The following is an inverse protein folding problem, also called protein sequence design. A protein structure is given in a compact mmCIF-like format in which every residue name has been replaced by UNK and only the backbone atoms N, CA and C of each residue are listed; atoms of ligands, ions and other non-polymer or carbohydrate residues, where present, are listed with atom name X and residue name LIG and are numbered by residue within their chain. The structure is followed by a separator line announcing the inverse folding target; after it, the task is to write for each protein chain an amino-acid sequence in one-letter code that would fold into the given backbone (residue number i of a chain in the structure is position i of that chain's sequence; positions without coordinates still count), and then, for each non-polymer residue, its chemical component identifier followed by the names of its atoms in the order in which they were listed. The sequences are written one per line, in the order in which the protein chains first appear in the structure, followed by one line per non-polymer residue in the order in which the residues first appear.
data_IF_411258596026
#
_entry.id   IF_411258596026
#
_cell.length_a   1.000
_cell.length_b   1.000
_cell.length_c   1.000
_cell.angle_alpha   90.00
_cell.angle_beta   90.00
_cell.angle_gamma   90.00
#
_symmetry.space_group_name_H-M   'P 1'
#
loop_
_entity.id
_entity.type
_entity.pdbx_description
1 polymer ?
#
# COMPACT_ATOMS: atom_id res chain seq x y z
N UNK A 1 50.74 9.50 -32.19
CA UNK A 1 49.28 10.27 -30.88
C UNK A 1 48.69 8.92 -30.78
N UNK A 2 47.90 8.89 -29.66
CA UNK A 2 47.78 9.32 -28.29
C UNK A 2 46.52 9.17 -28.76
N UNK A 3 45.50 8.13 -28.42
CA UNK A 3 45.67 6.65 -27.60
C UNK A 3 43.61 6.64 -27.18
N UNK A 4 44.09 4.97 -27.36
CA UNK A 4 42.62 4.73 -27.34
C UNK A 4 42.17 5.34 -25.74
N UNK A 5 40.66 5.73 -25.83
CA UNK A 5 39.95 5.52 -24.57
C UNK A 5 38.81 5.46 -24.44
N UNK A 6 38.55 4.61 -23.99
CA UNK A 6 37.41 3.53 -23.80
C UNK A 6 36.80 4.31 -22.43
N UNK A 7 36.13 5.53 -22.75
CA UNK A 7 35.16 5.96 -21.36
C UNK A 7 33.91 4.93 -21.30
N UNK A 8 33.97 3.78 -20.84
CA UNK A 8 32.79 3.40 -20.18
C UNK A 8 31.73 4.44 -19.39
N UNK A 9 31.10 4.88 -19.60
CA UNK A 9 30.26 6.06 -19.47
C UNK A 9 29.07 4.67 -18.51
N UNK A 10 29.42 4.47 -17.29
CA UNK A 10 28.85 3.22 -16.45
C UNK A 10 27.80 4.51 -15.22
N UNK A 11 27.22 5.14 -16.00
CA UNK A 11 26.20 6.09 -14.97
C UNK A 11 24.88 6.40 -15.39
N UNK A 12 23.85 5.43 -15.12
CA UNK A 12 22.12 5.08 -14.83
C UNK A 12 21.48 4.41 -14.24
N UNK A 13 21.99 3.70 -13.62
CA UNK A 13 20.89 2.75 -12.91
C UNK A 13 19.22 3.29 -12.87
N UNK A 14 18.64 3.08 -14.25
CA UNK A 14 16.96 3.01 -14.31
C UNK A 14 16.44 2.64 -12.77
N UNK A 15 16.56 3.17 -11.75
CA UNK A 15 15.64 2.83 -10.63
C UNK A 15 15.47 4.68 -10.89
N UNK A 16 14.79 4.80 -11.85
CA UNK A 16 13.66 6.22 -11.99
C UNK A 16 12.28 5.78 -12.14
N UNK A 17 11.57 5.87 -10.84
CA UNK A 17 9.78 5.52 -10.72
C UNK A 17 9.04 6.85 -11.09
N UNK A 18 9.24 6.55 -12.50
CA UNK A 18 8.14 7.35 -13.60
C UNK A 18 7.04 7.09 -13.12
N UNK A 19 6.31 8.53 -12.63
CA UNK A 19 5.08 8.51 -11.65
C UNK A 19 4.28 7.12 -12.30
N UNK A 20 4.64 6.16 -11.58
CA UNK A 20 4.05 4.44 -11.32
C UNK A 20 2.77 4.89 -10.35
N UNK A 21 1.30 4.66 -10.41
CA UNK A 21 0.78 4.79 -10.11
C UNK A 21 1.02 2.95 -9.19
N UNK A 22 1.16 3.52 -8.19
CA UNK A 22 1.76 2.43 -7.21
C UNK A 22 -0.13 1.98 -5.86
N UNK A 23 0.08 1.01 -6.76
CA UNK A 23 -1.08 0.40 -5.38
C UNK A 23 -1.31 0.09 -4.60
N UNK A 24 -1.72 0.56 -3.22
CA UNK A 24 -1.70 0.15 -2.26
C UNK A 24 -2.91 -0.25 -2.03
N UNK A 25 -3.50 -1.24 -0.59
CA UNK A 25 -4.12 -1.91 0.08
C UNK A 25 -3.95 -1.40 1.56
N UNK A 26 -5.01 -1.31 2.31
CA UNK A 26 -5.46 -0.94 3.18
C UNK A 26 -6.08 -1.86 3.92
N UNK A 27 -5.18 -2.90 4.84
CA UNK A 27 -5.40 -4.38 5.38
C UNK A 27 -5.95 -3.31 6.73
N UNK A 28 -7.24 -4.21 6.82
CA UNK A 28 -7.95 -3.83 8.52
C UNK A 28 -7.95 -5.53 8.72
N UNK A 29 -8.14 -5.29 10.12
CA UNK A 29 -8.46 -6.14 11.35
C UNK A 29 -9.74 -6.02 11.88
N UNK A 30 -11.14 -6.53 11.52
CA UNK A 30 -12.12 -5.94 12.37
C UNK A 30 -12.78 -7.13 12.66
N UNK A 31 -13.37 -7.01 14.54
CA UNK A 31 -14.34 -8.18 14.96
C UNK A 31 -15.51 -7.70 15.01
N UNK A 32 -16.32 -8.66 15.29
CA UNK A 32 -17.70 -8.16 15.27
C UNK A 32 -18.54 -8.16 16.79
N UNK A 33 -18.89 -6.72 16.71
CA UNK A 33 -19.05 -6.17 18.17
C UNK A 33 -20.36 -7.31 18.80
N UNK A 34 -21.18 -7.99 18.63
CA UNK A 34 -21.87 -9.49 19.24
C UNK A 34 -21.11 -10.16 19.58
N UNK A 35 -19.87 -10.47 19.08
CA UNK A 35 -18.49 -12.00 19.17
C UNK A 35 -17.46 -11.23 19.00
N UNK A 36 -16.96 -10.65 19.75
CA UNK A 36 -15.63 -10.51 20.26
C UNK A 36 -14.58 -11.58 19.64
N UNK A 37 -14.73 -12.73 19.44
CA UNK A 37 -14.05 -13.58 19.29
C UNK A 37 -13.89 -14.05 17.80
N UNK A 38 -15.16 -12.97 16.78
CA UNK A 38 -15.02 -13.61 15.39
C UNK A 38 -14.75 -12.10 14.72
N UNK A 39 -13.23 -12.73 14.30
CA UNK A 39 -12.30 -11.29 13.60
C UNK A 39 -12.21 -11.87 11.94
N UNK A 40 -11.83 -10.81 11.18
CA UNK A 40 -12.00 -11.01 9.93
C UNK A 40 -10.86 -9.55 9.53
N UNK A 41 -9.86 -10.41 8.48
CA UNK A 41 -9.47 -9.43 7.42
C UNK A 41 -9.85 -8.80 6.89
N UNK A 42 -10.15 -7.51 6.13
CA UNK A 42 -10.37 -6.82 4.90
C UNK A 42 -9.49 -6.36 4.05
N UNK A 43 -9.36 -6.03 3.08
CA UNK A 43 -8.27 -5.67 1.92
C UNK A 43 -9.25 -4.49 0.82
N UNK A 44 -9.07 -3.01 1.61
CA UNK A 44 -9.68 -2.33 0.81
C UNK A 44 -8.33 -1.91 -0.46
N UNK A 45 -8.95 -1.50 -1.38
CA UNK A 45 -7.90 -1.23 -2.75
C UNK A 45 -7.73 0.42 -2.38
N UNK A 46 -6.39 1.36 -2.44
CA UNK A 46 -6.42 2.26 -2.40
C UNK A 46 -5.25 3.03 -3.66
N UNK A 47 -5.61 3.32 -4.69
CA UNK A 47 -5.10 3.66 -5.67
C UNK A 47 -4.56 5.37 -5.30
N UNK A 48 -2.86 5.32 -5.12
CA UNK A 48 -2.49 6.91 -4.67
C UNK A 48 -1.50 7.03 -5.69
N UNK A 49 -0.88 8.22 -6.95
CA UNK A 49 -0.97 8.51 -7.48
C UNK A 49 0.74 8.21 -7.19
N UNK A 50 1.29 8.79 -6.11
CA UNK A 50 2.45 8.52 -5.49
C UNK A 50 2.55 7.37 -4.74
N UNK A 51 3.81 6.31 -5.02
CA UNK A 51 4.26 5.81 -3.58
C UNK A 51 4.97 6.33 -2.76
N UNK A 52 4.13 6.91 -1.99
CA UNK A 52 4.26 7.81 -0.48
C UNK A 52 3.25 6.82 0.78
N UNK A 53 3.95 6.17 1.40
CA UNK A 53 3.59 5.55 2.69
C UNK A 53 2.58 6.57 3.32
N UNK A 54 3.04 7.88 3.46
CA UNK A 54 2.38 9.46 3.97
C UNK A 54 0.91 9.18 3.44
N UNK A 55 0.90 8.67 1.99
CA UNK A 55 -0.41 9.74 1.35
C UNK A 55 -1.68 8.35 1.67
N UNK A 56 -0.97 7.17 1.68
CA UNK A 56 -1.79 6.19 2.35
C UNK A 56 -2.26 6.61 3.32
N UNK A 57 -1.04 6.37 4.22
CA UNK A 57 -1.75 6.88 5.78
C UNK A 57 -2.85 7.56 5.86
N UNK A 58 -2.66 8.52 5.00
CA UNK A 58 -3.72 9.82 5.01
C UNK A 58 -5.59 9.37 4.63
N UNK A 59 -5.18 8.66 3.07
CA UNK A 59 -6.29 8.02 2.57
C UNK A 59 -7.19 6.94 3.42
N UNK A 60 -6.35 6.08 4.11
CA UNK A 60 -6.73 5.00 5.32
C UNK A 60 -7.86 5.75 6.02
N UNK A 61 -7.67 6.57 6.69
CA UNK A 61 -8.22 7.39 7.71
C UNK A 61 -9.53 6.97 7.17
N UNK A 62 -9.71 8.26 6.26
CA UNK A 62 -11.45 8.09 5.14
C UNK A 62 -11.55 6.80 4.61
N UNK A 63 -10.72 6.02 3.99
CA UNK A 63 -11.57 4.97 3.65
C UNK A 63 -12.35 3.39 4.56
N UNK A 64 -11.49 3.66 6.13
CA UNK A 64 -11.61 3.01 7.26
C UNK A 64 -12.94 4.01 7.96
N UNK A 65 -12.99 5.07 7.70
CA UNK A 65 -14.07 5.57 8.31
C UNK A 65 -15.43 5.10 7.45
N UNK A 66 -15.43 5.21 5.81
CA UNK A 66 -16.68 4.76 4.99
C UNK A 66 -16.78 3.23 5.37
N UNK A 67 -15.64 2.39 4.84
CA UNK A 67 -16.07 1.02 5.32
C UNK A 67 -16.59 0.88 6.82
N UNK A 68 -16.46 1.25 7.69
CA UNK A 68 -17.14 1.22 8.95
C UNK A 68 -18.34 1.94 9.34
N UNK A 69 -18.74 2.78 8.24
CA UNK A 69 -20.29 3.35 8.08
C UNK A 69 -21.42 2.16 7.71
N UNK A 70 -20.26 1.54 6.63
CA UNK A 70 -20.96 0.34 5.44
C UNK A 70 -20.96 -0.82 6.41
N UNK A 71 -20.32 -1.03 7.52
CA UNK A 71 -20.55 -2.34 8.46
C UNK A 71 -20.65 -1.69 10.21
N UNK A 72 -21.33 -1.20 10.26
CA UNK A 72 -21.53 -1.28 11.59
C UNK A 72 -21.63 -2.40 12.97
N UNK A 73 -21.87 -3.31 12.28
CA UNK A 73 -21.67 -4.51 12.93
C UNK A 73 -20.22 -4.99 13.48
N UNK A 74 -19.10 -4.53 12.81
CA UNK A 74 -17.68 -4.30 12.90
C UNK A 74 -17.34 -3.67 13.34
N UNK A 75 -16.64 -3.24 14.54
CA UNK A 75 -15.08 -2.48 15.20
C UNK A 75 -14.14 -2.98 14.80
N UNK A 76 -13.23 -2.03 13.63
CA UNK A 76 -11.76 -2.08 13.45
C UNK A 76 -10.55 -2.05 14.78
N UNK A 77 -10.26 -2.74 14.55
CA UNK A 77 -9.24 -2.82 16.00
C UNK A 77 -7.45 -2.58 15.21
N UNK A 78 -7.36 -2.87 14.20
CA UNK A 78 -5.84 -2.77 13.60
C UNK A 78 -5.55 -2.36 11.98
N UNK A 79 -5.06 -1.59 11.87
CA UNK A 79 -4.84 -2.00 10.49
C UNK A 79 -3.47 -1.30 9.80
N UNK A 80 -3.08 -1.60 8.53
CA UNK A 80 -1.80 -1.30 7.62
C UNK A 80 -2.00 -1.24 6.63
N UNK A 81 -0.87 0.02 5.52
CA UNK A 81 -0.89 0.28 4.69
C UNK A 81 0.06 -1.06 3.64
N UNK A 82 -0.38 -1.68 2.76
CA UNK A 82 0.19 -2.59 2.03
C UNK A 82 0.40 -2.13 1.15
N UNK A 83 1.82 -1.89 0.15
CA UNK A 83 1.86 -1.92 -1.35
C UNK A 83 1.42 -3.36 -1.81
N UNK A 84 0.69 -3.43 -3.03
CA UNK A 84 0.38 -4.40 -3.66
C UNK A 84 1.49 -5.70 -3.83
N UNK A 85 2.37 -4.97 -4.29
CA UNK A 85 3.68 -5.98 -4.07
C UNK A 85 4.62 -6.58 -3.35
N UNK A 86 3.67 -6.33 -1.81
CA UNK A 86 3.99 -7.31 -0.70
C UNK A 86 3.09 -8.25 -0.44
N UNK A 87 1.37 -8.14 -0.71
CA UNK A 87 0.06 -8.77 -0.38
C UNK A 87 0.66 -9.96 -1.85
N UNK A 88 1.23 -9.91 -3.17
CA UNK A 88 1.10 -10.81 -3.91
C UNK A 88 2.37 -11.96 -3.98
N UNK A 89 2.69 -12.16 -2.36
CA UNK A 89 3.79 -13.02 -1.68
C UNK A 89 2.77 -13.64 -1.09
N UNK A 90 1.68 -13.45 -0.14
CA UNK A 90 1.04 -14.19 0.55
C UNK A 90 0.04 -14.72 0.19
N UNK A 91 0.03 -15.88 -1.56
CA UNK A 91 -0.75 -16.60 -1.99
C UNK A 91 -0.26 -17.43 -2.97
#
# INVERSE_FOLDING_TARGET
MRGSGTENGRAADPAQPNGEVTVMFVVLYACLITAPATCREERINVSVEVAAPTACMMSSQFTIAQWSEEHPQWQVGRWKCVPASRLSRDI
#
